data_IF_831785244233
#
_entry.id   IF_831785244233
#
_cell.length_a   1.000
_cell.length_b   1.000
_cell.length_c   1.000
_cell.angle_alpha   90.00
_cell.angle_beta   90.00
_cell.angle_gamma   90.00
#
_symmetry.space_group_name_H-M   'P 1'
#
loop_
_entity.id
_entity.type
_entity.pdbx_description
1 polymer ?
#
# COMPACT_ATOMS: atom_id res chain seq x y z
N UNK A 1 -19.95 -19.01 -9.57
CA UNK A 1 -17.91 -18.91 -9.25
C UNK A 1 -17.60 -20.00 -10.50
N UNK A 2 -16.71 -19.24 -11.27
CA UNK A 2 -16.37 -20.08 -12.10
C UNK A 2 -14.35 -20.54 -11.27
N UNK A 3 -14.52 -21.08 -10.59
CA UNK A 3 -12.82 -21.40 -9.73
C UNK A 3 -11.95 -21.35 -10.50
N UNK A 4 -11.96 -21.17 -12.08
CA UNK A 4 -10.38 -21.13 -12.62
C UNK A 4 -10.14 -19.68 -12.83
N UNK A 5 -11.39 -18.67 -12.50
CA UNK A 5 -11.12 -17.46 -13.03
C UNK A 5 -10.54 -16.49 -11.67
N UNK A 6 -11.09 -17.21 -10.55
CA UNK A 6 -10.79 -16.47 -9.35
C UNK A 6 -9.50 -17.10 -8.72
N UNK A 7 -8.70 -18.02 -9.22
CA UNK A 7 -7.75 -18.47 -9.16
C UNK A 7 -6.54 -18.00 -9.77
N UNK A 8 -7.32 -17.04 -11.15
CA UNK A 8 -5.98 -16.21 -11.82
C UNK A 8 -6.02 -14.80 -11.61
N UNK A 9 -7.11 -14.38 -10.62
CA UNK A 9 -7.45 -13.42 -10.27
C UNK A 9 -6.16 -13.09 -8.63
N UNK A 10 -6.47 -14.06 -7.69
CA UNK A 10 -5.22 -14.34 -6.81
C UNK A 10 -4.13 -14.39 -7.35
N UNK A 11 -3.70 -14.86 -8.12
CA UNK A 11 -2.11 -15.39 -8.21
C UNK A 11 -1.77 -13.98 -9.19
N UNK A 12 -2.59 -13.52 -10.12
CA UNK A 12 -2.34 -11.78 -10.22
C UNK A 12 -2.47 -10.65 -9.25
N UNK A 13 -3.21 -10.86 -8.12
CA UNK A 13 -2.93 -10.06 -6.91
C UNK A 13 -1.93 -10.49 -5.94
N UNK A 14 -1.52 -11.82 -6.12
CA UNK A 14 -0.02 -12.50 -5.10
C UNK A 14 1.25 -11.65 -6.22
N UNK A 15 1.13 -11.95 -7.32
CA UNK A 15 2.46 -11.54 -8.37
C UNK A 15 2.24 -10.34 -8.14
N UNK A 16 1.34 -9.17 -8.20
CA UNK A 16 1.70 -7.69 -7.79
C UNK A 16 2.03 -7.17 -6.40
N UNK A 17 1.53 -8.22 -5.52
CA UNK A 17 1.79 -7.83 -3.92
C UNK A 17 3.57 -8.32 -3.73
N UNK A 18 3.69 -9.62 -4.22
CA UNK A 18 5.23 -9.75 -4.09
C UNK A 18 6.66 -9.47 -4.86
N UNK A 19 5.93 -8.86 -5.78
CA UNK A 19 6.74 -8.77 -7.21
C UNK A 19 6.68 -6.89 -7.98
N UNK A 20 5.59 -6.75 -8.06
CA UNK A 20 5.50 -5.45 -8.30
C UNK A 20 5.26 -4.18 -7.40
N UNK A 21 4.33 -4.51 -6.64
CA UNK A 21 4.42 -3.24 -5.65
C UNK A 21 5.46 -3.07 -4.34
N UNK A 22 6.12 -1.90 -4.85
CA UNK A 22 7.27 -1.84 -3.66
C UNK A 22 6.97 -1.03 -2.15
N UNK A 23 5.82 -1.40 -1.63
CA UNK A 23 5.31 -0.60 -0.51
C UNK A 23 4.54 -1.63 0.00
N UNK A 24 5.20 -2.18 1.27
CA UNK A 24 4.44 -2.96 1.92
C UNK A 24 3.27 -2.84 2.33
N UNK A 25 2.94 -3.82 3.09
CA UNK A 25 1.18 -3.86 3.59
C UNK A 25 0.53 -2.72 4.07
N UNK A 26 1.47 -3.08 5.01
CA UNK A 26 1.55 -2.14 6.09
C UNK A 26 1.72 -0.56 6.17
N UNK A 27 2.47 -0.30 5.38
CA UNK A 27 2.59 1.66 4.69
C UNK A 27 1.38 1.85 3.58
N UNK A 28 0.67 0.85 3.17
CA UNK A 28 -0.53 0.90 2.19
C UNK A 28 -1.55 1.17 3.01
N UNK A 29 -1.85 0.11 4.44
CA UNK A 29 -2.93 0.54 5.36
C UNK A 29 -2.42 1.45 5.99
N UNK A 30 -1.46 2.19 6.54
CA UNK A 30 -1.29 3.68 6.96
C UNK A 30 -1.75 4.57 6.25
N UNK A 31 -1.50 4.27 4.64
CA UNK A 31 -1.62 5.54 3.86
C UNK A 31 -3.32 5.94 3.80
N UNK A 32 -3.99 4.64 3.43
CA UNK A 32 -5.46 4.65 3.40
C UNK A 32 -6.19 5.01 4.59
N UNK A 33 -5.39 5.04 5.85
CA UNK A 33 -6.17 5.43 7.12
C UNK A 33 -5.59 7.31 6.97
N UNK A 34 -4.98 7.54 6.90
CA UNK A 34 -4.29 9.11 6.34
C UNK A 34 -5.27 9.65 5.90
N UNK A 35 -5.44 8.85 4.71
CA UNK A 35 -6.16 9.79 3.75
C UNK A 35 -7.66 9.56 4.02
N UNK A 36 -8.54 8.98 4.14
CA UNK A 36 -9.46 8.56 5.08
C UNK A 36 -9.87 9.62 6.27
N UNK A 37 -8.45 9.83 7.16
CA UNK A 37 -9.23 10.89 8.13
C UNK A 37 -8.13 12.25 8.13
N UNK A 38 -8.23 12.30 6.73
CA UNK A 38 -7.41 13.67 6.33
C UNK A 38 -6.00 13.85 7.40
N UNK A 39 -5.42 13.37 7.56
CA UNK A 39 -3.88 13.33 7.88
C UNK A 39 -3.12 13.39 6.82
N UNK A 40 -2.23 14.61 6.56
CA UNK A 40 -1.22 14.90 5.37
C UNK A 40 0.32 14.38 6.09
N UNK A 41 0.64 14.66 7.38
CA UNK A 41 1.91 14.31 8.05
C UNK A 41 2.39 13.25 8.78
N UNK A 42 3.32 12.45 8.94
CA UNK A 42 3.81 11.29 9.64
C UNK A 42 5.30 11.30 9.87
N UNK A 43 4.89 11.03 11.33
CA UNK A 43 6.37 11.29 12.06
C UNK A 43 6.46 9.38 12.11
N UNK A 44 7.92 9.47 11.15
CA UNK A 44 8.36 8.17 10.87
C UNK A 44 9.56 7.56 10.47
N UNK A 45 10.70 6.90 10.77
CA UNK A 45 11.79 6.79 10.59
C UNK A 45 11.87 6.18 9.12
N UNK A 46 10.73 5.29 8.65
CA UNK A 46 10.18 4.47 7.86
C UNK A 46 10.66 5.62 6.36
N UNK A 47 11.30 5.16 5.30
CA UNK A 47 11.83 6.06 4.23
C UNK A 47 10.51 5.64 2.91
N UNK A 48 10.25 4.64 3.06
CA UNK A 48 9.06 4.40 2.19
C UNK A 48 7.33 5.14 2.27
N UNK A 49 7.40 5.72 3.17
CA UNK A 49 5.94 6.93 3.12
C UNK A 49 6.74 7.56 1.99
N UNK A 50 8.04 7.70 1.41
CA UNK A 50 8.15 8.83 0.90
C UNK A 50 8.18 8.99 -0.38
N UNK A 51 7.01 7.65 -0.54
CA UNK A 51 6.55 7.16 -1.82
C UNK A 51 5.36 7.48 -2.31
N UNK A 52 4.36 8.46 -1.13
CA UNK A 52 3.43 8.86 -1.22
C UNK A 52 3.12 10.86 -1.46
N UNK A 53 2.97 10.84 -2.66
CA UNK A 53 3.14 12.53 -2.89
C UNK A 53 2.32 13.43 -1.79
N UNK A 54 1.16 12.51 -1.23
CA UNK A 54 0.14 13.13 -0.32
C UNK A 54 0.34 13.33 0.99
N UNK A 55 1.26 12.40 1.21
CA UNK A 55 2.06 12.45 2.86
C UNK A 55 3.49 13.39 3.21
N UNK A 56 3.66 13.74 3.83
CA UNK A 56 4.97 14.57 4.62
C UNK A 56 5.42 13.55 5.32
N UNK A 57 6.52 13.20 5.31
CA UNK A 57 7.04 12.43 6.76
C UNK A 57 7.95 13.57 7.23
N UNK A 58 8.18 13.43 8.18
CA UNK A 58 8.21 14.37 9.37
C UNK A 58 9.60 13.54 10.26
N UNK A 59 10.47 14.22 11.08
CA UNK A 59 12.13 13.46 11.14
C UNK A 59 12.27 14.02 12.69
#
# INVERSE_FOLDING_TARGET
MNINYDKEYYNQALNHTLHENNIGFFDNLTHVFMVDTGIEEIASFDEDFDIFDDIKRIS
#
